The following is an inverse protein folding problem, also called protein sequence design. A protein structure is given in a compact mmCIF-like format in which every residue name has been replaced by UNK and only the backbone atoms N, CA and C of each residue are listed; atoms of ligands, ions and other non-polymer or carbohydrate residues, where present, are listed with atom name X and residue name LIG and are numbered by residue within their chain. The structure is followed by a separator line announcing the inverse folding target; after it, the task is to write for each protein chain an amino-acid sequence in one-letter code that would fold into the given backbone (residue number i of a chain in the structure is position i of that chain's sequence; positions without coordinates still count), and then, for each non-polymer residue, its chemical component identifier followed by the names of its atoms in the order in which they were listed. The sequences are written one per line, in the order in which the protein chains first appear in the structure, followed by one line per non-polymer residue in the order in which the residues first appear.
data_IF_518181045273
#
_entry.id   IF_518181045273
#
_cell.length_a   1.000
_cell.length_b   1.000
_cell.length_c   1.000
_cell.angle_alpha   90.00
_cell.angle_beta   90.00
_cell.angle_gamma   90.00
#
_symmetry.space_group_name_H-M   'P 1'
#
loop_
_entity.id
_entity.type
_entity.pdbx_description
1 polymer ?
#
# COMPACT_ATOMS: atom_id res chain seq x y z
N UNK A 1 -19.25 -23.02 -1.43
CA UNK A 1 -18.80 -22.74 -3.25
C UNK A 1 -17.48 -22.36 -3.37
N UNK A 2 -16.33 -23.23 -3.39
CA UNK A 2 -15.23 -23.27 -4.12
C UNK A 2 -14.98 -23.31 -5.41
N UNK A 3 -14.85 -22.41 -6.04
CA UNK A 3 -14.91 -22.36 -7.53
C UNK A 3 -13.68 -22.10 -8.06
N UNK A 4 -12.65 -23.42 -8.05
CA UNK A 4 -11.54 -23.75 -8.28
C UNK A 4 -11.93 -23.53 -10.00
N UNK A 5 -11.56 -22.34 -10.33
CA UNK A 5 -11.45 -22.07 -11.72
C UNK A 5 -10.11 -22.98 -12.15
N UNK A 6 -10.24 -23.82 -12.51
CA UNK A 6 -9.21 -24.95 -13.13
C UNK A 6 -8.14 -24.50 -13.75
N UNK A 7 -7.47 -23.33 -13.76
CA UNK A 7 -6.75 -22.80 -14.93
C UNK A 7 -6.06 -21.63 -14.23
N UNK A 8 -5.65 -21.62 -12.97
CA UNK A 8 -4.68 -20.80 -12.41
C UNK A 8 -4.36 -21.62 -11.03
N UNK A 9 -3.18 -22.04 -11.16
CA UNK A 9 -2.60 -22.77 -9.96
C UNK A 9 -1.59 -21.43 -8.92
N UNK A 10 -1.33 -20.94 -8.21
CA UNK A 10 -0.73 -20.35 -7.17
C UNK A 10 0.07 -21.14 -6.28
N UNK A 11 1.60 -21.04 -5.87
CA UNK A 11 2.86 -21.54 -5.14
C UNK A 11 3.36 -20.96 -4.66
N UNK A 12 4.12 -21.56 -3.87
CA UNK A 12 4.89 -20.69 -3.03
C UNK A 12 6.14 -20.47 -4.06
N UNK A 13 6.63 -20.91 -5.13
CA UNK A 13 7.33 -20.38 -6.40
C UNK A 13 6.63 -19.12 -7.34
N UNK A 14 5.41 -19.18 -7.32
CA UNK A 14 4.72 -18.08 -8.21
C UNK A 14 3.27 -18.92 -8.87
N UNK A 15 2.94 -18.15 -9.72
CA UNK A 15 1.94 -17.93 -10.83
C UNK A 15 2.03 -19.27 -12.17
N UNK A 16 1.60 -20.27 -11.57
CA UNK A 16 1.83 -21.22 -13.03
C UNK A 16 0.63 -21.40 -14.04
N UNK A 17 0.51 -20.74 -15.33
CA UNK A 17 -0.77 -21.25 -16.18
C UNK A 17 -0.56 -22.07 -17.02
N UNK A 18 -1.04 -23.06 -16.95
CA UNK A 18 -1.07 -24.20 -17.57
C UNK A 18 -1.42 -24.04 -19.31
N UNK A 19 -1.92 -23.11 -19.80
CA UNK A 19 -2.09 -22.63 -20.61
C UNK A 19 -1.12 -22.16 -21.95
N UNK A 20 -1.42 -22.25 -22.99
CA UNK A 20 -0.24 -21.92 -24.07
C UNK A 20 -1.11 -20.70 -24.42
N UNK A 21 -0.78 -19.58 -24.62
CA UNK A 21 -1.64 -18.59 -25.41
C UNK A 21 -2.69 -17.54 -24.47
N UNK A 22 -3.28 -18.01 -23.34
CA UNK A 22 -4.26 -17.71 -22.71
C UNK A 22 -4.06 -15.44 -22.26
N UNK A 23 -4.89 -15.17 -23.16
CA UNK A 23 -4.56 -13.43 -22.50
C UNK A 23 -4.99 -13.42 -21.15
N UNK A 24 -6.07 -13.98 -20.93
CA UNK A 24 -6.24 -14.16 -18.69
C UNK A 24 -5.40 -14.50 -17.80
N UNK A 25 -4.52 -15.17 -18.47
CA UNK A 25 -3.57 -15.73 -17.39
C UNK A 25 -2.34 -14.50 -17.62
N UNK A 26 -1.83 -13.59 -18.67
CA UNK A 26 -1.53 -12.46 -18.93
C UNK A 26 -1.86 -11.37 -17.74
N UNK A 27 -3.47 -10.84 -17.49
CA UNK A 27 -3.99 -10.39 -16.61
C UNK A 27 -3.86 -10.36 -14.95
N UNK A 28 -3.84 -11.70 -14.96
CA UNK A 28 -3.73 -12.45 -13.51
C UNK A 28 -2.44 -12.43 -12.53
N UNK A 29 -1.50 -12.40 -14.09
CA UNK A 29 0.00 -12.38 -13.86
C UNK A 29 0.34 -10.82 -13.53
N UNK A 30 -0.02 -10.29 -14.64
CA UNK A 30 0.04 -8.63 -14.02
C UNK A 30 -0.89 -8.29 -12.74
N UNK A 31 -1.59 -8.69 -11.95
CA UNK A 31 -2.37 -8.62 -11.18
C UNK A 31 -1.63 -9.26 -9.89
N UNK A 32 -0.97 -10.34 -10.04
CA UNK A 32 -0.77 -10.84 -8.87
C UNK A 32 1.09 -10.42 -8.93
N UNK A 33 1.61 -10.36 -10.05
CA UNK A 33 2.93 -9.07 -9.73
C UNK A 33 2.45 -8.04 -9.16
N UNK A 34 1.53 -7.56 -9.41
CA UNK A 34 0.92 -6.07 -9.12
C UNK A 34 0.62 -6.17 -7.41
N UNK A 35 0.11 -7.29 -6.80
CA UNK A 35 0.05 -7.99 -5.68
C UNK A 35 1.59 -8.40 -4.91
N UNK A 36 2.05 -8.65 -5.54
CA UNK A 36 3.63 -9.43 -5.16
C UNK A 36 4.73 -8.04 -4.83
N UNK A 37 4.44 -6.78 -5.89
CA UNK A 37 4.92 -5.42 -5.84
C UNK A 37 3.79 -4.45 -4.74
N UNK A 38 3.08 -5.15 -3.82
CA UNK A 38 2.24 -4.21 -2.57
C UNK A 38 3.01 -4.73 -1.52
N UNK A 39 4.27 -5.69 -1.39
CA UNK A 39 5.05 -5.85 -0.15
C UNK A 39 6.04 -5.15 0.67
N UNK A 40 6.11 -3.80 -0.60
CA UNK A 40 6.73 -2.86 -0.47
C UNK A 40 6.10 -1.77 0.69
N UNK A 41 7.18 -0.64 1.36
CA UNK A 41 6.60 0.36 1.59
C UNK A 41 7.40 1.35 0.63
N UNK A 42 6.08 1.94 0.19
CA UNK A 42 6.37 3.42 -0.73
C UNK A 42 7.02 4.46 -0.39
N UNK A 43 8.36 4.93 -0.91
CA UNK A 43 8.66 6.54 -0.56
C UNK A 43 7.92 7.49 -1.19
N UNK A 44 7.06 8.04 -0.68
CA UNK A 44 6.38 9.40 -0.69
C UNK A 44 7.37 10.55 -0.80
N UNK A 45 7.80 11.05 -2.32
CA UNK A 45 8.88 12.02 -2.18
C UNK A 45 8.48 13.49 -3.04
N UNK A 46 7.07 13.50 -3.74
CA UNK A 46 6.75 14.14 -4.05
C UNK A 46 5.20 14.73 -3.31
N UNK A 47 4.89 15.58 -3.70
CA UNK A 47 3.19 16.45 -3.08
C UNK A 47 2.42 15.62 -3.77
N UNK A 48 2.76 15.52 -5.00
CA UNK A 48 1.17 14.56 -6.80
C UNK A 48 1.12 13.46 -5.86
N UNK A 49 2.73 12.33 -5.76
CA UNK A 49 2.50 11.48 -5.47
C UNK A 49 1.14 11.16 -3.68
N UNK A 50 1.38 12.25 -3.00
CA UNK A 50 0.96 12.33 -1.54
C UNK A 50 -0.06 13.02 -2.09
N UNK A 51 -0.90 13.82 -2.41
CA UNK A 51 -2.13 14.09 -3.26
C UNK A 51 -2.79 13.18 -4.05
N UNK A 52 -2.27 12.21 -4.31
CA UNK A 52 -2.61 10.96 -5.52
C UNK A 52 -3.06 9.63 -3.86
N UNK A 53 -2.89 9.51 -3.52
CA UNK A 53 -2.57 8.48 -2.47
C UNK A 53 -3.86 8.86 -1.48
N UNK A 54 -3.56 10.21 -1.32
CA UNK A 54 -5.02 10.96 0.27
C UNK A 54 -6.20 10.48 -0.92
N UNK A 55 -6.11 10.99 -2.29
CA UNK A 55 -7.47 10.10 -2.98
C UNK A 55 -8.09 8.98 -2.97
N UNK A 56 -7.13 8.38 -3.16
CA UNK A 56 -6.93 7.13 -3.69
C UNK A 56 -7.24 5.85 -2.75
N UNK A 57 -6.75 6.09 -1.67
CA UNK A 57 -6.34 5.42 -0.45
C UNK A 57 -7.34 4.98 1.12
N UNK A 58 -7.63 4.57 1.12
CA UNK A 58 -9.10 4.27 2.29
C UNK A 58 -7.98 4.66 3.47
N UNK A 59 -7.59 3.58 3.53
CA UNK A 59 -6.78 2.84 4.38
C UNK A 59 -4.83 2.59 4.27
N UNK A 60 -4.55 3.55 4.98
CA UNK A 60 -3.21 3.40 4.91
C UNK A 60 -2.39 3.54 6.34
N UNK A 61 -1.17 3.28 6.31
CA UNK A 61 -0.10 3.89 7.17
C UNK A 61 0.67 4.39 6.65
N UNK A 62 1.17 5.82 7.23
CA UNK A 62 2.00 6.53 7.04
C UNK A 62 3.38 6.60 8.08
N UNK A 63 4.41 6.37 7.56
CA UNK A 63 5.78 6.47 8.44
C UNK A 63 6.40 7.91 8.08
N UNK A 64 6.48 8.74 8.90
CA UNK A 64 7.61 9.60 9.04
C UNK A 64 8.69 9.74 9.95
N UNK A 65 9.96 9.30 8.91
CA UNK A 65 11.15 8.60 9.30
C UNK A 65 12.22 9.64 9.21
N UNK A 66 13.39 9.44 9.83
CA UNK A 66 14.56 10.29 9.33
C UNK A 66 15.40 10.22 8.38
N UNK A 67 15.54 8.41 7.79
CA UNK A 67 15.92 8.04 7.04
C UNK A 67 14.96 7.36 5.93
N UNK A 68 14.91 6.97 5.21
CA UNK A 68 14.22 5.75 3.99
C UNK A 68 15.27 4.83 3.75
N UNK A 69 15.88 4.25 4.66
CA UNK A 69 17.32 3.07 4.85
C UNK A 69 17.04 3.02 6.64
N UNK A 70 16.99 1.78 6.86
CA UNK A 70 17.41 1.58 8.60
C UNK A 70 16.18 0.54 9.04
N UNK A 71 16.66 0.49 10.35
CA UNK A 71 15.35 -1.19 11.09
C UNK A 71 14.41 -0.88 11.37
N UNK A 72 13.87 0.64 11.06
CA UNK A 72 12.55 1.10 11.43
C UNK A 72 11.87 0.75 10.20
N UNK A 73 12.88 0.58 8.55
CA UNK A 73 11.69 0.22 7.27
C UNK A 73 11.74 -1.35 7.12
N UNK A 74 12.44 -2.34 8.29
CA UNK A 74 12.39 -3.53 8.14
C UNK A 74 11.36 -3.82 9.17
N UNK A 75 11.38 -3.04 10.16
CA UNK A 75 9.94 -3.24 10.90
C UNK A 75 8.95 -2.95 10.27
N UNK A 76 8.50 -2.00 9.68
CA UNK A 76 7.45 -1.59 8.20
C UNK A 76 7.09 -2.43 7.56
N UNK A 77 7.96 -3.18 6.76
CA UNK A 77 8.07 -4.40 6.25
C UNK A 77 7.85 -5.19 6.68
N UNK A 78 7.63 -5.75 7.93
CA UNK A 78 7.34 -6.78 8.41
C UNK A 78 6.11 -6.66 8.82
N UNK A 79 5.40 -5.71 9.52
CA UNK A 79 4.14 -5.29 9.71
C UNK A 79 3.28 -5.60 8.76
N UNK A 80 3.68 -5.09 7.06
CA UNK A 80 2.70 -5.36 5.88
C UNK A 80 3.20 -5.95 5.52
N UNK A 81 4.03 -7.46 6.00
CA UNK A 81 3.49 -8.92 5.89
C UNK A 81 2.35 -9.48 6.52
N UNK A 82 2.05 -8.54 7.92
CA UNK A 82 0.79 -9.13 8.64
C UNK A 82 -0.48 -8.89 7.87
N UNK A 83 -0.34 -6.95 7.91
CA UNK A 83 -1.46 -6.67 7.35
C UNK A 83 -1.85 -6.05 5.82
N UNK A 84 -2.30 -7.31 5.10
CA UNK A 84 -2.41 -7.64 3.69
C UNK A 84 -3.65 -6.38 3.30
N UNK A 85 -3.93 -5.43 4.04
CA UNK A 85 -5.94 -4.88 3.85
C UNK A 85 -5.15 -3.81 3.58
N UNK A 86 -3.88 -3.21 4.21
CA UNK A 86 -3.92 -2.02 4.63
C UNK A 86 -2.30 -1.43 3.98
N UNK A 87 -2.49 -0.13 3.01
CA UNK A 87 -1.46 0.17 2.35
C UNK A 87 -0.19 0.78 2.96
N UNK A 88 1.25 0.79 3.13
CA UNK A 88 2.35 0.91 3.96
C UNK A 88 3.17 2.04 2.77
N UNK A 89 2.64 3.51 3.68
CA UNK A 89 4.21 4.51 2.73
C UNK A 89 5.21 4.96 3.95
N UNK A 90 5.94 5.36 3.36
CA UNK A 90 6.94 6.71 4.34
C UNK A 90 7.78 7.70 4.09
N UNK A 91 7.39 8.99 4.61
CA UNK A 91 8.24 10.11 4.34
C UNK A 91 9.42 10.47 4.74
N UNK A 92 10.55 11.12 4.64
CA UNK A 92 11.13 12.29 5.17
C UNK A 92 11.06 13.64 4.81
N UNK A 93 9.89 13.93 4.21
CA UNK A 93 9.51 15.02 3.90
C UNK A 93 8.22 15.46 4.61
N UNK A 94 8.55 16.27 5.58
CA UNK A 94 6.80 16.36 6.95
C UNK A 94 6.36 17.46 6.77
N UNK A 95 6.77 18.87 5.66
CA UNK A 95 5.95 20.09 5.73
C UNK A 95 4.87 19.76 4.87
N UNK A 96 4.77 19.15 3.70
CA UNK A 96 3.98 19.43 2.55
C UNK A 96 2.85 17.98 2.90
N UNK A 97 3.41 16.96 3.20
CA UNK A 97 2.68 15.60 3.48
C UNK A 97 1.54 16.03 4.50
N UNK A 98 2.18 16.74 6.03
CA UNK A 98 1.61 16.56 7.33
C UNK A 98 0.36 18.08 7.05
N UNK A 99 0.59 19.10 5.87
CA UNK A 99 -0.41 20.12 5.91
C UNK A 99 -1.88 18.89 5.02
N UNK A 100 -1.10 18.21 3.98
CA UNK A 100 -2.08 17.40 3.22
C UNK A 100 -3.27 16.44 3.35
N UNK A 101 -2.15 15.60 4.69
CA UNK A 101 -2.76 14.73 5.83
C UNK A 101 -3.92 15.40 6.60
N UNK A 102 -3.81 16.47 7.01
CA UNK A 102 -3.96 17.10 8.21
C UNK A 102 -3.79 16.76 9.43
N UNK A 103 -2.41 16.59 9.44
CA UNK A 103 -1.52 16.10 10.64
C UNK A 103 -0.82 16.76 10.98
N UNK A 104 -0.74 17.29 13.16
CA UNK A 104 -0.14 17.72 13.48
C UNK A 104 1.02 18.16 12.83
N UNK A 105 2.46 19.42 12.62
CA UNK A 105 3.32 19.93 12.65
C UNK A 105 4.43 19.43 13.42
N UNK A 106 3.98 18.97 14.51
CA UNK A 106 5.03 19.09 15.76
C UNK A 106 5.10 17.96 16.43
N UNK A 107 5.21 16.79 15.34
CA UNK A 107 5.15 15.71 16.06
C UNK A 107 6.50 15.07 15.86
N UNK A 108 7.06 14.10 17.21
CA UNK A 108 8.04 13.91 17.34
C UNK A 108 8.62 12.41 16.30
N UNK A 109 10.29 12.43 15.79
CA UNK A 109 10.53 11.61 15.08
C UNK A 109 11.11 10.62 15.27
N UNK A 110 11.26 8.73 15.00
CA UNK A 110 10.21 8.11 14.12
C UNK A 110 8.48 8.79 14.57
N UNK A 111 7.58 8.06 13.86
CA UNK A 111 6.39 8.18 14.13
C UNK A 111 5.20 7.74 12.67
N UNK A 112 4.64 6.46 13.24
CA UNK A 112 3.91 6.47 12.39
C UNK A 112 2.50 6.28 12.19
N UNK A 113 1.55 6.82 11.44
CA UNK A 113 0.52 7.69 11.66
C UNK A 113 -0.68 6.12 10.72
N UNK A 114 -1.49 6.10 11.23
CA UNK A 114 -2.81 5.22 10.59
C UNK A 114 -3.80 6.35 10.34
N UNK A 115 -4.14 6.20 8.68
CA UNK A 115 -4.87 7.22 8.07
C UNK A 115 -6.37 6.07 7.67
N UNK A 116 -7.26 6.88 8.21
CA UNK A 116 -8.81 5.57 7.78
C UNK A 116 -9.46 6.99 7.20
N UNK A 117 -9.70 6.60 6.34
CA UNK A 117 -10.68 8.12 5.46
C UNK A 117 -11.91 7.32 5.48
N UNK A 118 -12.86 7.84 6.37
CA UNK A 118 -14.12 7.12 6.32
C UNK A 118 -14.90 8.53 5.28
N UNK A 119 -15.16 8.35 4.39
CA UNK A 119 -16.06 9.25 2.91
C UNK A 119 -16.86 9.31 4.04
N UNK A 120 -17.64 10.76 4.63
CA UNK A 120 -18.75 11.57 4.62
C UNK A 120 -19.49 10.77 3.75
N UNK A 121 -20.21 9.80 3.94
CA UNK A 121 -21.79 9.78 2.78
C UNK A 121 -22.32 10.93 3.00
N UNK A 122 -22.23 12.23 3.05
CA UNK A 122 -23.67 13.47 3.24
C UNK A 122 -24.34 12.46 2.75
N UNK A 123 -25.56 11.89 3.26
CA UNK A 123 -26.94 11.18 3.44
C UNK A 123 -27.16 12.76 4.07
N UNK A 124 -27.93 13.40 3.02
CA UNK A 124 -28.99 14.58 3.32
C UNK A 124 -30.29 13.59 3.46
N UNK A 125 -30.81 13.22 4.90
CA UNK A 125 -31.82 12.89 4.98
C UNK A 125 -32.64 14.19 5.82
#
# INVERSE_FOLDING_TARGET
IEIQNSKLKENEKGFQCTQHGCSKCRKAVMTWVKRKIRFGVYNITTMDEAKHISVDESKLVLGFLRTLEGLEIEELAAALKLFSDINFYQTTSIVDVVELFQINRRIKRPVLIFLHTVTKKFSIF
#
